data_IF_218970995336
#
_entry.id   IF_218970995336
#
_cell.length_a   1.000
_cell.length_b   1.000
_cell.length_c   1.000
_cell.angle_alpha   90.00
_cell.angle_beta   90.00
_cell.angle_gamma   90.00
#
_symmetry.space_group_name_H-M   'P 1'
#
loop_
_entity.id
_entity.type
_entity.pdbx_description
1 polymer ?
#
# COMPACT_ATOMS: atom_id res chain seq x y z
N UNK A 1 -62.03 -38.01 68.67
CA UNK A 1 -61.33 -36.90 68.54
C UNK A 1 -59.94 -37.13 67.65
N UNK A 2 -60.28 -37.02 66.29
CA UNK A 2 -59.01 -36.12 65.48
C UNK A 2 -57.65 -36.46 66.01
N UNK A 3 -56.87 -36.97 65.21
CA UNK A 3 -55.56 -36.66 64.97
C UNK A 3 -54.98 -37.78 63.77
N UNK A 4 -55.21 -37.09 62.52
CA UNK A 4 -54.37 -37.75 61.39
C UNK A 4 -52.63 -36.92 61.31
N UNK A 5 -51.87 -37.59 60.97
CA UNK A 5 -50.67 -37.61 60.57
C UNK A 5 -49.86 -38.33 59.83
N UNK A 6 -50.23 -38.13 58.28
CA UNK A 6 -49.76 -39.10 57.14
C UNK A 6 -47.62 -39.21 56.97
N UNK A 7 -47.52 -40.15 56.53
CA UNK A 7 -45.92 -40.63 56.44
C UNK A 7 -46.18 -39.61 54.90
N UNK A 8 -44.44 -38.93 55.22
CA UNK A 8 -44.13 -38.94 53.63
C UNK A 8 -42.21 -38.88 53.61
N UNK A 9 -42.33 -39.70 52.58
CA UNK A 9 -40.96 -39.83 52.39
C UNK A 9 -39.95 -39.22 51.70
N UNK A 10 -38.91 -39.31 52.33
CA UNK A 10 -37.61 -38.99 52.12
C UNK A 10 -37.15 -38.32 50.82
N UNK A 11 -37.34 -37.77 50.06
CA UNK A 11 -36.75 -37.40 48.63
C UNK A 11 -35.24 -36.89 48.43
N UNK A 12 -34.44 -37.76 47.79
CA UNK A 12 -33.04 -36.95 47.70
C UNK A 12 -32.74 -36.46 46.23
N UNK A 13 -32.54 -35.22 46.63
CA UNK A 13 -32.23 -34.13 45.31
C UNK A 13 -31.00 -33.82 45.08
N UNK A 14 -30.63 -33.82 43.64
CA UNK A 14 -29.32 -33.96 43.40
C UNK A 14 -29.17 -32.56 42.39
N UNK A 15 -27.91 -31.88 42.71
CA UNK A 15 -27.95 -30.92 42.22
C UNK A 15 -28.12 -30.02 40.69
N UNK A 16 -28.42 -29.03 40.33
CA UNK A 16 -29.12 -28.09 39.19
C UNK A 16 -28.17 -28.30 37.75
N UNK A 17 -26.63 -28.89 37.83
CA UNK A 17 -25.82 -28.50 37.17
C UNK A 17 -25.91 -29.41 35.90
N UNK A 18 -26.68 -30.84 36.08
CA UNK A 18 -26.73 -31.92 35.39
C UNK A 18 -27.90 -31.38 34.02
N UNK A 19 -28.73 -30.95 34.16
CA UNK A 19 -30.44 -30.28 33.47
C UNK A 19 -30.37 -29.36 32.04
N UNK A 20 -29.20 -28.45 32.33
CA UNK A 20 -28.64 -27.94 31.06
C UNK A 20 -28.07 -28.66 29.66
N UNK A 21 -27.30 -29.52 30.19
CA UNK A 21 -26.40 -29.79 28.94
C UNK A 21 -27.44 -30.88 27.92
N UNK A 22 -28.61 -30.93 28.26
CA UNK A 22 -29.68 -32.10 27.33
C UNK A 22 -30.57 -31.66 26.70
N UNK A 23 -30.22 -30.03 26.61
CA UNK A 23 -31.52 -29.64 25.95
C UNK A 23 -31.01 -28.65 24.29
N UNK A 24 -29.10 -28.41 24.50
CA UNK A 24 -28.28 -28.07 23.73
C UNK A 24 -27.98 -29.16 22.31
N UNK A 25 -27.53 -30.23 23.13
CA UNK A 25 -27.96 -31.61 21.88
C UNK A 25 -28.94 -31.79 21.07
N UNK A 26 -30.41 -31.38 21.64
CA UNK A 26 -31.35 -32.09 20.77
C UNK A 26 -31.69 -30.87 19.46
N UNK A 27 -31.47 -29.91 19.48
CA UNK A 27 -31.56 -28.82 18.27
C UNK A 27 -30.96 -28.94 17.31
N UNK A 28 -30.03 -29.15 17.03
CA UNK A 28 -28.47 -29.91 15.65
C UNK A 28 -28.89 -30.78 15.63
N UNK A 29 -30.13 -31.52 15.49
CA UNK A 29 -30.44 -32.99 14.83
C UNK A 29 -31.77 -32.60 14.22
N UNK A 30 -32.39 -31.46 13.67
CA UNK A 30 -33.68 -31.78 13.38
C UNK A 30 -33.35 -30.34 12.13
N UNK A 31 -32.46 -30.09 11.32
CA UNK A 31 -32.33 -29.47 9.86
C UNK A 31 -31.76 -29.97 8.90
N UNK A 32 -32.64 -31.35 8.65
CA UNK A 32 -32.11 -32.20 7.73
C UNK A 32 -31.34 -31.57 6.01
N UNK A 33 -30.84 -32.02 5.41
CA UNK A 33 -30.33 -32.17 4.44
C UNK A 33 -31.25 -32.24 3.34
N UNK A 34 -31.64 -32.02 2.28
CA UNK A 34 -32.05 -32.24 0.65
C UNK A 34 -32.16 -30.87 -0.21
N UNK A 35 -31.46 -30.40 -1.31
CA UNK A 35 -31.23 -30.62 -2.27
C UNK A 35 -30.32 -30.98 -3.71
N UNK A 36 -30.48 -32.41 -4.30
CA UNK A 36 -29.33 -32.51 -5.32
C UNK A 36 -30.18 -31.72 -6.39
N UNK A 37 -29.45 -31.38 -7.31
CA UNK A 37 -28.96 -30.91 -8.72
C UNK A 37 -27.63 -31.13 -9.75
N UNK A 38 -27.77 -32.78 -10.17
CA UNK A 38 -26.66 -33.36 -10.69
C UNK A 38 -25.82 -32.30 -11.70
N UNK A 39 -24.52 -31.98 -12.45
CA UNK A 39 -23.47 -33.56 -13.09
C UNK A 39 -22.77 -32.75 -14.19
N UNK A 40 -21.52 -33.07 -14.71
CA UNK A 40 -20.66 -33.68 -13.52
C UNK A 40 -19.15 -33.57 -13.88
N UNK A 41 -17.98 -34.53 -13.50
CA UNK A 41 -16.94 -34.89 -14.29
C UNK A 41 -15.39 -33.77 -14.27
N UNK A 42 -14.44 -34.64 -14.40
CA UNK A 42 -12.52 -34.28 -14.26
C UNK A 42 -11.94 -32.85 -14.10
N UNK A 43 -10.63 -32.95 -13.56
CA UNK A 43 -9.75 -33.78 -13.88
C UNK A 43 -8.86 -33.62 -13.12
N UNK A 44 -7.98 -34.92 -12.42
CA UNK A 44 -6.74 -34.95 -11.81
C UNK A 44 -5.67 -34.46 -12.41
N UNK A 45 -4.66 -34.05 -11.30
CA UNK A 45 -3.03 -33.34 -11.57
C UNK A 45 -2.84 -32.44 -12.26
N UNK A 46 -2.46 -31.33 -11.16
CA UNK A 46 -0.75 -31.22 -11.41
C UNK A 46 -0.41 -30.49 -9.92
N UNK A 47 0.29 -31.05 -9.41
CA UNK A 47 1.64 -30.35 -8.78
C UNK A 47 2.47 -30.31 -9.68
N UNK A 48 3.21 -29.05 -9.61
CA UNK A 48 4.65 -28.83 -10.19
C UNK A 48 4.43 -28.35 -11.85
N UNK A 49 4.80 -26.72 -11.35
CA UNK A 49 5.84 -25.55 -12.28
C UNK A 49 5.37 -24.42 -11.51
N UNK A 50 6.92 -23.71 -11.36
CA UNK A 50 6.99 -22.57 -10.68
C UNK A 50 6.27 -21.46 -11.74
N UNK A 51 4.98 -21.58 -11.80
CA UNK A 51 4.07 -20.39 -12.55
C UNK A 51 3.05 -19.85 -11.92
N UNK A 52 3.57 -17.89 -11.91
CA UNK A 52 2.67 -17.36 -11.73
C UNK A 52 1.00 -17.84 -11.77
N UNK A 53 0.56 -17.97 -10.68
CA UNK A 53 -1.07 -18.14 -10.83
C UNK A 53 -1.03 -16.45 -11.23
N UNK A 54 -1.98 -16.43 -12.21
CA UNK A 54 -2.78 -14.83 -12.45
C UNK A 54 -3.68 -14.64 -11.32
N UNK A 55 -3.11 -14.03 -10.28
CA UNK A 55 -3.25 -13.30 -9.22
C UNK A 55 -3.60 -11.91 -9.48
N UNK A 56 -4.66 -11.56 -9.87
CA UNK A 56 -4.81 -9.46 -9.95
C UNK A 56 -3.97 -8.88 -8.51
N UNK A 57 -2.68 -8.71 -8.40
CA UNK A 57 -2.58 -7.77 -7.05
C UNK A 57 -3.07 -6.94 -7.78
N UNK A 58 -3.45 -5.89 -6.02
CA UNK A 58 -3.68 -4.76 -6.39
C UNK A 58 -2.18 -3.64 -6.69
N UNK A 59 -2.35 -2.88 -7.46
CA UNK A 59 -0.83 -1.96 -7.68
C UNK A 59 -1.70 -0.85 -6.79
N UNK A 60 -1.53 -0.95 -5.57
CA UNK A 60 -1.05 0.43 -4.73
C UNK A 60 0.15 1.03 -4.93
N UNK A 61 0.35 2.11 -6.03
CA UNK A 61 1.57 2.87 -5.79
C UNK A 61 1.37 4.33 -6.26
N UNK A 62 0.17 4.09 -6.56
CA UNK A 62 -0.92 5.90 -7.21
C UNK A 62 -0.47 6.98 -6.12
N UNK A 63 -0.51 8.34 -6.53
CA UNK A 63 -0.97 9.22 -5.58
C UNK A 63 -2.50 8.69 -5.72
N UNK A 64 -3.49 9.33 -4.68
CA UNK A 64 -4.75 9.29 -4.59
C UNK A 64 -5.30 10.11 -5.41
N UNK A 65 -5.93 9.67 -6.69
CA UNK A 65 -7.04 10.65 -7.75
C UNK A 65 -7.93 10.77 -7.00
N UNK A 66 -8.19 12.35 -7.63
CA UNK A 66 -10.02 13.05 -7.51
C UNK A 66 -10.14 12.64 -8.52
N UNK A 67 -11.52 11.96 -9.42
CA UNK A 67 -11.97 12.31 -10.31
C UNK A 67 -12.73 13.75 -10.15
N UNK A 68 -13.77 14.26 -11.27
CA UNK A 68 -14.61 15.66 -11.31
C UNK A 68 -15.26 14.98 -11.23
N UNK A 69 -16.36 15.62 -9.71
CA UNK A 69 -17.30 15.05 -9.58
C UNK A 69 -17.88 13.94 -8.26
N UNK A 70 -16.64 13.41 -7.98
CA UNK A 70 -16.67 12.47 -7.02
C UNK A 70 -16.89 12.94 -5.74
N UNK A 71 -17.46 12.48 -4.94
CA UNK A 71 -18.03 12.78 -3.41
C UNK A 71 -18.07 10.57 -2.84
N UNK A 72 -17.27 11.54 -1.41
CA UNK A 72 -17.36 10.04 -0.67
C UNK A 72 -17.89 10.56 0.95
N UNK A 73 -18.41 10.00 1.48
CA UNK A 73 -19.18 10.52 2.79
C UNK A 73 -19.41 12.02 3.14
N UNK A 74 -20.02 12.67 1.59
CA UNK A 74 -20.60 14.06 2.04
C UNK A 74 -19.05 14.76 1.61
N UNK A 75 -18.05 14.36 1.42
CA UNK A 75 -16.82 14.85 0.82
C UNK A 75 -16.70 15.34 -0.51
N UNK A 76 -16.74 16.44 -0.60
CA UNK A 76 -16.50 17.33 -2.48
C UNK A 76 -15.14 17.18 -3.15
N UNK A 77 -14.91 17.34 -4.26
CA UNK A 77 -13.26 17.27 -4.78
C UNK A 77 -12.44 18.04 -4.29
N UNK A 78 -12.62 18.86 -3.64
CA UNK A 78 -11.56 20.05 -2.92
C UNK A 78 -11.49 19.58 -1.67
N UNK A 79 -12.02 18.69 -0.78
CA UNK A 79 -11.85 18.09 0.45
C UNK A 79 -11.47 16.85 0.21
N UNK A 80 -11.16 16.13 -1.13
CA UNK A 80 -10.71 14.54 -1.23
C UNK A 80 -9.46 15.10 -1.83
N UNK A 81 -9.34 16.62 -2.43
CA UNK A 81 -7.72 16.94 -2.60
C UNK A 81 -7.15 16.89 -1.83
N UNK A 82 -7.84 18.08 -0.80
CA UNK A 82 -6.30 18.23 0.60
C UNK A 82 -6.35 17.05 1.47
N UNK A 83 -7.34 15.70 1.10
CA UNK A 83 -7.25 14.47 1.93
C UNK A 83 -6.53 13.97 1.09
N UNK A 84 -6.11 13.80 -0.50
CA UNK A 84 -4.93 13.09 -1.27
C UNK A 84 -3.84 14.08 -1.09
N UNK A 85 -3.59 15.42 -0.49
CA UNK A 85 -2.46 15.60 -0.11
C UNK A 85 -1.62 14.92 1.08
N UNK A 86 -3.01 15.02 2.09
CA UNK A 86 -2.35 14.33 3.26
C UNK A 86 -2.04 12.69 3.06
N UNK A 87 -2.81 12.10 2.03
CA UNK A 87 -2.18 10.76 1.77
C UNK A 87 -1.13 10.39 1.10
N UNK A 88 -0.78 11.48 0.72
CA UNK A 88 0.41 11.58 -0.25
C UNK A 88 1.82 11.68 0.68
N UNK A 89 1.50 13.08 1.38
CA UNK A 89 2.60 13.08 2.50
C UNK A 89 2.99 12.00 3.24
N UNK A 90 1.74 11.68 4.06
CA UNK A 90 2.34 9.84 4.39
C UNK A 90 2.86 9.16 4.07
N UNK A 91 2.48 8.59 2.59
CA UNK A 91 3.39 7.85 1.51
C UNK A 91 4.64 8.49 1.75
N UNK A 92 4.53 9.56 1.39
CA UNK A 92 6.25 9.98 1.39
C UNK A 92 6.93 10.28 2.70
N UNK A 93 6.29 10.22 3.62
CA UNK A 93 6.86 9.79 5.30
C UNK A 93 6.87 8.40 5.62
N UNK A 94 6.68 7.47 4.09
CA UNK A 94 6.53 5.95 4.88
C UNK A 94 5.37 5.89 5.75
N UNK A 95 4.66 6.41 6.07
CA UNK A 95 3.55 6.23 7.39
C UNK A 95 2.59 5.14 6.86
N UNK A 96 2.64 4.08 7.79
CA UNK A 96 1.80 3.19 7.31
C UNK A 96 0.15 3.79 7.46
N UNK A 97 -0.72 2.30 6.37
CA UNK A 97 -1.88 3.31 6.16
C UNK A 97 -2.65 3.26 7.27
N UNK A 98 -2.60 2.88 8.67
CA UNK A 98 -3.12 2.99 9.53
C UNK A 98 -3.23 4.36 10.11
N UNK A 99 -1.70 5.21 10.41
CA UNK A 99 -1.20 6.42 10.25
C UNK A 99 -2.22 7.45 9.60
N UNK A 100 -1.88 7.19 7.92
CA UNK A 100 -2.56 7.91 7.15
C UNK A 100 -4.42 8.10 7.99
N UNK A 101 -4.78 7.27 8.09
CA UNK A 101 -6.15 7.01 8.03
C UNK A 101 -6.30 8.05 9.93
N UNK A 102 -5.66 7.73 11.17
CA UNK A 102 -5.41 8.45 11.42
C UNK A 102 -5.16 10.19 11.28
N UNK A 103 -4.24 10.40 10.48
CA UNK A 103 -4.22 11.88 9.66
C UNK A 103 -5.64 12.64 9.24
N UNK A 104 -6.14 11.49 8.23
CA UNK A 104 -6.93 12.05 7.42
C UNK A 104 -8.73 12.30 9.33
N UNK A 105 -8.78 11.34 9.78
CA UNK A 105 -9.72 11.32 11.32
C UNK A 105 -9.25 12.68 11.77
N UNK A 106 -8.25 13.30 12.37
CA UNK A 106 -7.88 14.23 12.65
C UNK A 106 -8.52 15.23 11.54
N UNK A 107 -8.14 15.76 10.12
CA UNK A 107 -8.32 16.66 9.43
C UNK A 107 -9.50 17.01 8.72
N UNK A 108 -10.54 15.19 9.01
CA UNK A 108 -11.81 15.87 9.35
C UNK A 108 -12.65 16.60 10.28
N UNK A 109 -11.99 15.80 11.51
CA UNK A 109 -12.72 16.47 12.96
C UNK A 109 -12.04 17.81 13.07
N UNK A 110 -11.07 18.36 12.68
CA UNK A 110 -10.52 19.99 12.78
C UNK A 110 -11.39 20.66 11.62
N UNK A 111 -11.86 20.16 10.67
CA UNK A 111 -11.56 21.35 9.41
C UNK A 111 -12.69 20.93 8.51
N UNK A 112 -13.10 19.35 8.71
CA UNK A 112 -14.34 18.75 7.46
C UNK A 112 -12.94 18.76 6.12
N UNK A 113 -11.62 18.75 6.35
CA UNK A 113 -10.59 18.12 5.21
C UNK A 113 -10.93 19.80 4.61
N UNK A 114 -10.89 21.30 4.91
CA UNK A 114 -10.74 22.55 4.74
C UNK A 114 -9.56 23.26 5.22
N UNK A 115 -9.30 23.96 3.97
CA UNK A 115 -7.61 24.63 4.58
C UNK A 115 -8.47 26.34 4.97
N UNK A 116 -8.55 26.47 6.46
CA UNK A 116 -9.45 27.51 7.29
C UNK A 116 -8.33 28.27 7.30
N UNK A 117 -8.39 29.71 7.33
CA UNK A 117 -7.50 31.09 7.78
C UNK A 117 -7.71 31.80 9.18
N UNK A 118 -8.49 30.81 9.49
CA UNK A 118 -9.31 30.77 11.26
C UNK A 118 -9.36 29.99 11.94
N UNK A 119 -9.13 29.63 12.74
CA UNK A 119 -9.36 28.58 14.24
C UNK A 119 -10.77 29.04 14.65
N UNK A 120 -11.58 28.32 15.61
CA UNK A 120 -12.66 28.40 16.11
C UNK A 120 -12.86 29.63 17.02
N UNK A 121 -13.93 30.00 17.63
CA UNK A 121 -13.97 31.71 17.96
C UNK A 121 -13.69 31.30 19.50
N UNK A 122 -12.85 30.70 20.04
CA UNK A 122 -12.49 30.91 21.07
C UNK A 122 -11.09 31.92 21.52
N UNK A 123 -9.73 30.96 20.22
CA UNK A 123 -8.73 32.16 20.66
C UNK A 123 -8.37 32.01 19.26
N UNK A 124 -8.98 31.80 17.67
CA UNK A 124 -8.77 32.33 16.47
C UNK A 124 -7.49 32.19 15.98
N UNK A 125 -6.45 31.39 16.76
CA UNK A 125 -4.97 31.34 16.33
C UNK A 125 -4.43 30.07 15.57
N UNK A 126 -5.43 29.08 15.87
CA UNK A 126 -5.35 27.95 15.13
C UNK A 126 -5.69 28.09 13.70
N UNK A 127 -4.77 27.50 12.67
CA UNK A 127 -5.32 27.46 11.15
C UNK A 127 -4.92 26.35 10.07
N UNK A 128 -5.75 26.31 9.05
CA UNK A 128 -5.03 25.18 8.05
C UNK A 128 -6.03 24.21 8.35
N UNK A 129 -5.39 22.92 7.83
CA UNK A 129 -6.48 21.60 7.47
C UNK A 129 -6.67 21.15 9.02
N UNK A 130 -5.60 21.24 10.12
CA UNK A 130 -5.38 20.32 11.39
C UNK A 130 -5.68 21.49 12.28
N UNK A 131 -5.91 22.41 11.83
CA UNK A 131 -6.46 23.62 12.81
C UNK A 131 -5.28 24.10 13.93
N UNK A 132 -3.46 23.76 13.75
CA UNK A 132 -2.42 23.43 14.31
C UNK A 132 -2.08 25.17 14.41
N UNK A 133 -1.86 25.06 15.87
CA UNK A 133 -0.97 26.58 16.49
C UNK A 133 -0.09 27.25 16.31
N UNK A 134 1.23 28.38 16.33
CA UNK A 134 2.00 28.45 16.12
C UNK A 134 3.28 27.42 16.66
N UNK A 135 3.29 26.48 17.45
CA UNK A 135 4.00 25.41 17.61
C UNK A 135 4.84 24.49 16.26
N UNK A 136 3.60 24.64 15.74
CA UNK A 136 3.36 23.86 14.19
C UNK A 136 4.32 24.07 13.36
N UNK A 137 4.36 25.84 13.25
CA UNK A 137 5.37 26.37 12.29
C UNK A 137 4.63 27.80 12.00
N UNK A 138 5.45 28.51 10.82
CA UNK A 138 4.84 29.79 10.47
C UNK A 138 3.67 29.78 9.83
N UNK A 139 2.78 31.15 9.78
CA UNK A 139 1.56 30.89 9.52
C UNK A 139 0.99 30.20 7.74
N UNK A 140 2.46 30.84 7.07
CA UNK A 140 2.50 29.84 5.81
C UNK A 140 2.55 28.48 5.88
N UNK A 141 3.48 27.87 6.65
CA UNK A 141 3.50 26.22 6.74
C UNK A 141 2.29 26.35 6.89
N UNK A 142 1.24 26.52 8.06
CA UNK A 142 0.73 25.78 8.84
C UNK A 142 -1.12 26.28 7.55
N UNK A 143 -0.91 27.32 6.78
CA UNK A 143 -1.55 27.20 5.79
C UNK A 143 -1.13 26.30 4.04
N UNK A 144 -0.14 25.42 4.35
CA UNK A 144 -0.04 24.78 3.21
C UNK A 144 -0.01 23.50 3.61
N UNK A 145 -1.40 22.67 3.15
CA UNK A 145 -2.10 21.66 3.62
C UNK A 145 -0.59 20.06 3.14
N UNK A 146 0.69 20.51 2.94
CA UNK A 146 1.63 19.34 2.46
C UNK A 146 2.54 19.47 3.71
N UNK A 147 2.86 20.66 4.12
CA UNK A 147 3.92 21.12 5.11
C UNK A 147 3.10 20.78 6.42
N UNK A 148 1.44 21.15 6.80
CA UNK A 148 0.90 21.09 7.73
C UNK A 148 0.66 19.11 8.53
N UNK A 149 0.73 18.90 7.35
CA UNK A 149 0.18 17.37 7.14
C UNK A 149 1.61 16.78 7.51
N UNK A 150 2.92 17.00 6.99
CA UNK A 150 4.35 16.77 7.78
C UNK A 150 4.56 17.07 8.65
N UNK A 151 3.83 17.88 9.63
CA UNK A 151 4.21 18.34 10.74
C UNK A 151 3.17 17.50 11.84
N UNK A 152 2.02 17.49 11.38
CA UNK A 152 1.25 16.36 11.84
C UNK A 152 2.23 15.17 12.32
N UNK A 153 2.37 14.43 10.92
CA UNK A 153 2.92 12.98 10.93
C UNK A 153 4.52 13.23 12.04
N UNK A 154 5.13 14.00 11.97
CA UNK A 154 6.32 14.34 12.55
C UNK A 154 5.67 14.14 14.24
N UNK A 155 5.01 14.82 14.57
CA UNK A 155 4.84 14.56 16.41
C UNK A 155 3.86 13.18 16.56
N UNK A 156 2.85 12.66 15.16
CA UNK A 156 1.92 11.54 15.64
C UNK A 156 3.25 10.40 15.73
N UNK A 157 4.34 10.51 14.79
CA UNK A 157 5.70 8.86 15.05
C UNK A 157 6.37 9.39 16.15
N UNK A 158 6.37 10.18 17.20
CA UNK A 158 6.61 10.38 18.59
C UNK A 158 6.33 10.13 19.72
N UNK A 159 4.75 9.61 19.02
CA UNK A 159 3.85 9.18 20.38
C UNK A 159 4.19 7.59 20.64
N UNK A 160 4.57 7.42 21.41
CA UNK A 160 4.90 6.20 21.73
C UNK A 160 4.09 5.04 21.95
N UNK A 161 4.12 4.23 21.43
CA UNK A 161 3.21 2.85 20.87
C UNK A 161 1.78 3.30 20.00
N UNK A 162 2.08 4.32 19.42
CA UNK A 162 0.76 4.75 18.74
C UNK A 162 0.47 3.85 18.00
N UNK A 163 0.70 2.79 17.45
CA UNK A 163 0.48 1.73 16.44
C UNK A 163 -0.53 0.80 17.29
N UNK A 164 -0.52 0.67 18.30
CA UNK A 164 -1.47 -0.26 19.63
C UNK A 164 -2.23 0.41 20.06
N UNK A 165 -2.43 1.70 19.95
CA UNK A 165 -3.08 2.39 20.83
C UNK A 165 -4.35 2.97 19.51
N UNK A 166 -5.65 3.78 20.48
CA UNK A 166 -6.77 3.73 19.56
C UNK A 166 -6.59 4.77 19.14
N UNK A 167 -7.14 5.04 17.52
CA UNK A 167 -6.47 6.02 16.59
C UNK A 167 -6.33 7.51 17.62
N UNK A 168 -7.58 8.04 18.25
CA UNK A 168 -8.36 9.06 18.97
C UNK A 168 -7.25 9.39 20.10
N UNK A 169 -6.60 8.58 20.73
CA UNK A 169 -6.17 8.69 22.35
C UNK A 169 -5.18 9.78 21.44
N UNK A 170 -4.50 8.48 20.81
CA UNK A 170 -2.97 9.28 19.52
C UNK A 170 -3.42 10.72 18.99
N UNK A 171 -4.26 10.72 18.47
CA UNK A 171 -4.89 11.94 18.02
C UNK A 171 -4.92 13.03 18.86
N UNK A 172 -5.34 12.53 20.46
CA UNK A 172 -5.53 13.63 21.87
C UNK A 172 -4.40 14.39 22.21
N UNK A 173 -2.76 12.80 21.83
CA UNK A 173 -1.41 13.20 22.10
C UNK A 173 -1.11 14.08 21.64
N UNK A 174 -1.29 13.83 19.89
CA UNK A 174 -0.58 14.92 18.99
C UNK A 174 -1.84 16.35 19.19
N UNK A 175 -2.66 16.45 19.47
CA UNK A 175 -3.21 18.01 19.09
C UNK A 175 -3.56 18.02 21.00
N UNK A 176 -3.78 17.65 22.08
CA UNK A 176 -3.43 18.23 23.04
C UNK A 176 -5.15 18.83 22.96
N UNK A 177 -6.23 18.56 22.47
CA UNK A 177 -7.38 19.03 22.98
C UNK A 177 -8.44 18.71 24.23
N UNK A 178 -9.30 19.09 24.70
CA UNK A 178 -9.97 18.61 26.13
C UNK A 178 -10.75 17.04 26.12
N UNK A 179 -10.85 16.63 25.53
CA UNK A 179 -11.76 15.37 25.21
C UNK A 179 -10.83 14.36 24.36
N UNK A 180 -10.33 13.09 24.73
CA UNK A 180 -9.61 12.29 24.60
C UNK A 180 -10.32 11.50 23.31
N UNK A 181 -11.94 11.55 23.14
CA UNK A 181 -12.67 10.39 22.56
C UNK A 181 -13.23 11.69 21.41
N UNK A 182 -12.88 12.88 21.39
CA UNK A 182 -13.27 14.09 19.95
C UNK A 182 -13.18 13.50 18.97
N UNK A 183 -11.83 12.42 18.48
CA UNK A 183 -12.18 12.76 16.98
C UNK A 183 -12.60 10.98 16.48
N UNK A 184 -13.07 9.69 17.63
CA UNK A 184 -13.12 8.83 17.19
C UNK A 184 -14.89 8.73 16.44
N UNK A 185 -15.67 9.74 16.23
CA UNK A 185 -17.15 10.31 15.29
C UNK A 185 -16.08 9.56 14.01
N UNK A 186 -15.10 10.37 13.71
CA UNK A 186 -14.34 10.61 12.35
C UNK A 186 -13.94 9.61 11.64
N UNK A 187 -13.59 8.65 12.47
CA UNK A 187 -12.38 7.43 12.08
C UNK A 187 -13.35 6.58 10.90
N UNK A 188 -14.27 6.24 10.69
CA UNK A 188 -15.11 5.68 9.64
C UNK A 188 -15.15 6.52 8.53
N UNK A 189 -15.33 7.82 8.53
CA UNK A 189 -15.29 8.28 7.09
C UNK A 189 -13.90 8.57 6.53
N UNK A 190 -13.02 8.66 7.95
CA UNK A 190 -11.64 8.84 6.89
C UNK A 190 -11.09 7.56 6.77
N UNK A 191 -11.39 6.14 6.93
CA UNK A 191 -11.50 4.69 6.50
C UNK A 191 -12.38 4.88 5.19
N UNK A 192 -13.34 5.60 4.87
CA UNK A 192 -13.78 5.69 3.43
C UNK A 192 -13.38 6.57 2.28
N UNK A 193 -12.95 7.55 2.90
CA UNK A 193 -11.84 8.72 2.20
C UNK A 193 -10.76 7.47 1.88
N UNK A 194 -9.71 7.46 2.69
CA UNK A 194 -8.61 6.82 2.90
C UNK A 194 -9.05 5.35 1.43
N UNK A 195 -10.18 4.31 1.39
CA UNK A 195 -10.54 3.65 0.67
C UNK A 195 -10.97 4.23 -0.66
N UNK A 196 -11.56 4.93 -0.85
CA UNK A 196 -11.88 5.57 -2.74
C UNK A 196 -10.84 6.50 -2.84
N UNK A 197 -9.55 7.42 -2.03
CA UNK A 197 -8.75 7.67 -2.58
C UNK A 197 -7.64 6.99 -3.35
N UNK A 198 -7.48 5.25 -2.55
CA UNK A 198 -6.16 4.26 -2.68
C UNK A 198 -6.75 3.31 -3.02
N UNK A 199 -8.28 3.08 -3.01
CA UNK A 199 -8.92 1.76 -3.80
C UNK A 199 -9.24 1.72 -5.10
N UNK A 200 -9.60 3.16 -5.81
CA UNK A 200 -9.63 3.82 -7.05
C UNK A 200 -8.24 3.18 -7.84
N UNK A 201 -7.06 3.37 -6.86
CA UNK A 201 -6.12 3.05 -6.68
C UNK A 201 -5.74 1.44 -7.00
N UNK A 202 -6.44 1.30 -5.92
CA UNK A 202 -5.95 -0.62 -6.05
C UNK A 202 -6.90 -1.41 -7.06
N UNK A 203 -6.55 -0.74 -8.68
CA UNK A 203 -7.04 -1.40 -9.74
C UNK A 203 -5.88 -2.97 -9.73
N UNK A 204 -6.34 -3.72 -9.88
CA UNK A 204 -5.81 -5.03 -10.08
C UNK A 204 -4.43 -4.86 -10.95
N UNK A 205 -3.33 -5.45 -11.22
CA UNK A 205 -2.55 -5.04 -12.25
C UNK A 205 -2.42 -6.09 -13.17
N UNK A 206 -2.89 -5.74 -14.44
CA UNK A 206 -2.71 -6.67 -15.48
C UNK A 206 -1.31 -6.94 -16.02
N UNK A 207 -0.69 -8.01 -15.54
CA UNK A 207 0.87 -8.04 -15.86
C UNK A 207 0.64 -9.30 -16.52
N UNK A 208 1.62 -9.30 -17.70
CA UNK A 208 1.67 -10.32 -18.94
C UNK A 208 2.25 -11.79 -18.97
N UNK A 209 1.84 -12.59 -18.73
CA UNK A 209 2.54 -13.97 -18.29
C UNK A 209 4.16 -14.12 -18.84
N UNK A 210 4.11 -14.07 -20.10
CA UNK A 210 5.08 -13.87 -20.92
C UNK A 210 6.37 -12.55 -21.54
N UNK A 211 7.22 -12.58 -21.54
CA UNK A 211 7.96 -11.30 -21.76
C UNK A 211 7.60 -10.67 -22.76
N UNK A 212 7.08 -11.13 -24.39
CA UNK A 212 6.85 -10.53 -25.50
C UNK A 212 5.97 -9.76 -24.57
N UNK A 213 4.49 -10.37 -24.36
CA UNK A 213 3.41 -9.57 -24.48
C UNK A 213 3.34 -8.50 -23.33
N UNK A 214 4.03 -8.53 -22.15
CA UNK A 214 4.85 -7.38 -21.34
C UNK A 214 5.34 -6.19 -21.93
N UNK A 215 6.48 -6.61 -22.81
CA UNK A 215 7.02 -5.56 -23.48
C UNK A 215 5.79 -4.98 -24.61
N UNK A 216 4.89 -5.58 -25.13
CA UNK A 216 3.97 -4.73 -26.04
C UNK A 216 3.42 -3.64 -25.33
N UNK A 217 2.87 -4.29 -23.63
CA UNK A 217 1.77 -3.49 -22.87
C UNK A 217 3.20 -2.04 -22.19
N UNK A 218 4.81 -2.21 -22.22
CA UNK A 218 5.42 -1.30 -22.45
C UNK A 218 5.58 -0.24 -23.60
N UNK A 219 5.64 -0.92 -24.80
CA UNK A 219 5.73 -0.04 -25.84
C UNK A 219 4.36 0.78 -26.22
N UNK A 220 3.26 0.66 -25.50
CA UNK A 220 1.80 1.57 -25.47
C UNK A 220 2.47 2.65 -24.18
N UNK A 221 2.94 2.13 -23.28
CA UNK A 221 3.24 3.18 -22.31
C UNK A 221 4.11 4.20 -22.29
N UNK A 222 5.41 3.96 -23.79
CA UNK A 222 6.54 4.44 -24.03
C UNK A 222 5.66 5.69 -24.60
N UNK A 223 4.87 5.09 -25.88
CA UNK A 223 3.49 6.15 -26.56
C UNK A 223 3.01 6.90 -26.30
N UNK A 224 2.66 5.98 -24.92
CA UNK A 224 1.80 7.36 -23.99
C UNK A 224 2.31 8.75 -23.20
N UNK A 225 3.86 8.25 -23.56
CA UNK A 225 4.68 9.29 -22.72
C UNK A 225 4.72 8.59 -21.00
N UNK A 226 4.59 7.84 -20.54
CA UNK A 226 4.51 7.04 -19.50
C UNK A 226 5.41 6.48 -18.74
N UNK A 227 6.20 5.84 -19.18
CA UNK A 227 7.46 4.92 -19.94
C UNK A 227 8.64 5.69 -20.72
N UNK A 228 9.35 6.35 -19.74
CA UNK A 228 10.62 6.80 -20.29
C UNK A 228 12.09 6.15 -20.01
N UNK A 229 13.00 6.24 -20.80
CA UNK A 229 14.27 5.59 -20.68
C UNK A 229 15.25 6.71 -20.94
N UNK A 230 16.37 6.62 -20.05
CA UNK A 230 17.55 7.89 -19.77
C UNK A 230 17.92 7.49 -21.62
N UNK A 231 18.05 6.54 -21.91
CA UNK A 231 18.91 6.34 -23.05
C UNK A 231 18.09 5.28 -24.24
N UNK A 232 18.19 5.98 -25.71
CA UNK A 232 17.28 5.70 -26.56
C UNK A 232 17.78 4.15 -26.46
N UNK A 233 18.61 3.14 -26.30
CA UNK A 233 19.18 1.97 -26.76
C UNK A 233 18.18 1.34 -25.49
N UNK A 234 18.09 1.46 -24.43
CA UNK A 234 16.88 0.40 -23.95
C UNK A 234 16.21 0.98 -23.94
N UNK A 235 15.17 1.55 -24.42
CA UNK A 235 13.65 1.61 -25.05
C UNK A 235 14.12 0.74 -26.09
N UNK A 236 15.17 0.83 -26.91
CA UNK A 236 14.72 -0.34 -28.27
C UNK A 236 15.06 -1.51 -27.75
N UNK A 237 15.13 -2.05 -26.48
CA UNK A 237 15.46 -3.50 -26.52
C UNK A 237 13.64 -3.74 -26.27
N UNK A 238 13.10 -2.94 -25.38
CA UNK A 238 11.85 -3.39 -25.37
C UNK A 238 10.63 -3.34 -26.80
N UNK A 239 11.14 -2.35 -27.23
CA UNK A 239 10.57 -2.73 -28.20
C UNK A 239 10.95 -4.16 -29.46
N UNK A 240 12.42 -4.14 -29.79
CA UNK A 240 12.61 -5.55 -29.86
C UNK A 240 12.01 -6.94 -29.32
N UNK A 241 11.77 -6.80 -28.14
CA UNK A 241 10.83 -7.86 -27.18
C UNK A 241 9.84 -7.60 -27.66
N UNK A 242 9.18 -6.64 -28.19
CA UNK A 242 7.42 -6.60 -28.35
C UNK A 242 7.35 -7.03 -29.71
N UNK A 243 8.15 -6.73 -30.67
CA UNK A 243 8.09 -7.24 -32.01
C UNK A 243 8.56 -8.53 -32.17
N UNK A 244 9.40 -9.34 -30.95
CA UNK A 244 10.21 -10.60 -31.67
C UNK A 244 11.46 -10.56 -32.27
N UNK A 245 12.06 -9.36 -31.98
CA UNK A 245 13.04 -9.34 -33.06
C UNK A 245 14.76 -9.34 -32.20
N UNK A 246 14.45 -9.27 -30.95
CA UNK A 246 15.41 -9.29 -29.99
C UNK A 246 16.49 -10.02 -30.01
N UNK A 247 17.69 -9.82 -30.31
CA UNK A 247 18.74 -10.59 -30.24
C UNK A 247 19.00 -11.76 -28.93
N UNK A 248 19.54 -12.70 -28.69
CA UNK A 248 19.97 -13.40 -27.61
C UNK A 248 20.67 -12.71 -26.78
N UNK A 249 21.00 -11.80 -27.40
CA UNK A 249 22.24 -11.15 -26.15
C UNK A 249 21.65 -9.53 -25.60
N UNK A 250 20.27 -9.35 -26.53
CA UNK A 250 19.39 -8.41 -26.24
C UNK A 250 17.62 -8.99 -25.30
N UNK A 251 17.58 -9.95 -24.79
CA UNK A 251 16.81 -10.71 -24.19
C UNK A 251 17.01 -10.13 -22.43
N UNK A 252 15.62 -9.73 -21.96
CA UNK A 252 15.04 -9.23 -21.06
C UNK A 252 14.32 -10.07 -19.87
N UNK A 253 14.84 -10.76 -18.96
CA UNK A 253 14.22 -11.78 -18.53
C UNK A 253 12.64 -11.16 -18.07
N UNK A 254 11.97 -11.90 -18.19
CA UNK A 254 10.17 -11.64 -18.57
C UNK A 254 10.09 -10.94 -16.65
N UNK A 255 10.54 -11.48 -15.95
CA UNK A 255 10.05 -10.78 -14.54
C UNK A 255 10.18 -9.15 -14.60
N UNK A 256 11.58 -8.85 -15.02
CA UNK A 256 12.02 -7.51 -15.23
C UNK A 256 11.05 -6.77 -16.02
N UNK A 257 10.56 -7.36 -17.10
CA UNK A 257 9.07 -6.48 -17.84
C UNK A 257 7.77 -6.46 -17.12
N UNK A 258 8.13 -7.10 -16.30
CA UNK A 258 6.74 -7.29 -15.48
C UNK A 258 6.32 -6.73 -14.47
N UNK A 259 8.13 -6.40 -13.60
CA UNK A 259 8.17 -5.49 -12.55
C UNK A 259 7.81 -4.05 -13.30
N UNK A 260 8.33 -3.72 -14.40
CA UNK A 260 8.17 -2.19 -15.02
C UNK A 260 6.59 -2.07 -15.74
N UNK A 261 6.34 -3.42 -16.00
CA UNK A 261 4.81 -3.02 -16.39
C UNK A 261 3.79 -2.41 -14.57
N UNK A 262 4.11 -3.36 -14.08
CA UNK A 262 3.70 -3.10 -12.55
C UNK A 262 3.75 -1.28 -11.80
N UNK A 263 5.00 -1.16 -12.18
CA UNK A 263 5.48 0.12 -11.89
C UNK A 263 4.74 1.48 -12.94
N UNK A 264 4.85 0.97 -14.23
CA UNK A 264 3.94 1.50 -14.90
C UNK A 264 2.28 1.70 -14.86
N UNK A 265 1.95 0.97 -14.60
CA UNK A 265 0.63 0.47 -13.99
C UNK A 265 0.29 0.97 -12.42
N UNK A 266 1.34 1.23 -11.83
CA UNK A 266 1.29 1.81 -10.05
C UNK A 266 1.12 3.61 -10.39
N UNK A 267 2.44 3.78 -11.02
CA UNK A 267 2.58 5.58 -10.83
C UNK A 267 2.33 6.09 -12.24
N UNK A 268 2.03 7.58 -12.13
CA UNK A 268 1.76 8.60 -13.45
C UNK A 268 2.77 8.55 -14.44
N UNK A 269 4.34 8.65 -14.05
CA UNK A 269 5.47 8.21 -14.91
C UNK A 269 6.40 7.60 -14.06
N UNK A 270 7.35 6.26 -14.91
CA UNK A 270 8.06 6.03 -14.35
C UNK A 270 9.36 6.09 -15.32
N UNK A 271 10.86 6.61 -15.10
CA UNK A 271 11.76 6.58 -15.70
C UNK A 271 12.60 5.50 -15.79
N UNK A 272 13.65 4.62 -16.66
CA UNK A 272 14.30 3.75 -16.47
C UNK A 272 15.24 4.02 -17.32
N UNK A 273 16.43 3.94 -16.54
CA UNK A 273 18.28 4.45 -16.88
C UNK A 273 19.12 3.32 -17.17
N UNK A 274 18.81 1.68 -16.65
CA UNK A 274 19.19 1.13 -17.00
C UNK A 274 18.51 -0.76 -17.04
N UNK A 275 18.98 -1.84 -18.38
CA UNK A 275 18.11 -2.78 -18.69
C UNK A 275 19.41 -3.59 -18.91
N UNK A 276 19.44 -4.67 -19.94
CA UNK A 276 20.45 -5.25 -20.44
C UNK A 276 21.40 -4.33 -21.05
N UNK A 277 22.82 -4.82 -20.53
CA UNK A 277 23.79 -4.18 -20.33
C UNK A 277 24.85 -4.95 -21.50
N UNK A 278 24.76 -6.40 -21.28
CA UNK A 278 25.03 -7.34 -22.89
C UNK A 278 24.54 -6.81 -23.84
N UNK A 279 23.02 -6.29 -24.26
CA UNK A 279 22.75 -5.79 -25.68
C UNK A 279 23.84 -4.82 -26.19
N UNK A 280 24.29 -4.00 -24.96
CA UNK A 280 24.89 -2.49 -25.41
C UNK A 280 26.34 -2.75 -25.32
N UNK A 281 26.53 -3.93 -24.94
CA UNK A 281 28.18 -3.88 -24.49
C UNK A 281 28.67 -3.09 -23.26
N UNK A 282 27.85 -2.79 -22.39
CA UNK A 282 28.74 -1.83 -21.49
C UNK A 282 28.86 -2.80 -20.36
N UNK A 283 30.22 -2.58 -20.01
CA UNK A 283 30.13 -3.41 -18.62
C UNK A 283 31.15 -2.70 -17.19
N UNK A 284 29.95 -1.48 -17.07
CA UNK A 284 30.36 -0.41 -15.79
C UNK A 284 30.34 -1.65 -14.31
N UNK A 285 30.90 -1.35 -13.31
CA UNK A 285 30.65 -1.90 -11.77
C UNK A 285 31.32 -3.48 -11.97
N UNK A 286 30.22 -4.49 -11.57
CA UNK A 286 30.63 -5.35 -11.51
C UNK A 286 31.00 -6.76 -12.63
N UNK A 287 30.64 -5.56 -13.84
CA UNK A 287 31.19 -6.29 -15.40
C UNK A 287 29.77 -7.23 -15.98
N UNK A 288 30.55 -8.10 -16.09
CA UNK A 288 29.95 -9.65 -17.23
C UNK A 288 28.76 -10.41 -15.66
N UNK A 289 29.18 -10.05 -14.80
CA UNK A 289 28.75 -10.86 -13.63
C UNK A 289 27.39 -10.03 -12.99
N UNK A 290 27.09 -8.95 -13.63
CA UNK A 290 26.37 -7.77 -13.13
C UNK A 290 25.11 -8.54 -13.58
N UNK A 291 23.48 -8.73 -12.37
CA UNK A 291 22.38 -8.85 -13.43
C UNK A 291 21.66 -8.25 -14.25
N UNK A 292 22.66 -7.18 -14.77
CA UNK A 292 21.85 -5.84 -15.99
C UNK A 292 22.81 -6.99 -16.76
N UNK A 293 23.99 -7.46 -16.87
CA UNK A 293 24.52 -8.43 -18.12
C UNK A 293 23.74 -9.54 -18.47
N UNK A 294 22.84 -10.42 -17.32
CA UNK A 294 22.01 -11.08 -17.41
C UNK A 294 20.78 -10.68 -17.93
N UNK A 295 20.83 -9.52 -17.92
CA UNK A 295 19.02 -9.08 -18.23
C UNK A 295 17.88 -9.28 -17.29
N UNK A 296 18.88 -9.35 -15.75
CA UNK A 296 17.71 -9.81 -14.70
C UNK A 296 17.66 -8.57 -13.72
N UNK A 297 18.18 -7.58 -14.22
CA UNK A 297 17.75 -6.06 -13.32
C UNK A 297 17.18 -5.01 -14.39
N UNK A 298 16.86 -4.30 -13.57
CA UNK A 298 16.24 -2.51 -14.27
C UNK A 298 16.51 -1.51 -12.87
N UNK A 299 17.24 -0.35 -13.41
CA UNK A 299 17.28 0.66 -12.80
C UNK A 299 15.99 2.17 -12.67
N UNK A 300 15.82 1.97 -11.93
CA UNK A 300 14.51 2.97 -11.91
C UNK A 300 14.83 4.79 -11.49
N UNK A 301 15.23 5.65 -12.48
CA UNK A 301 15.88 6.95 -12.03
C UNK A 301 14.76 7.69 -11.88
N UNK A 302 13.66 7.46 -12.17
CA UNK A 302 12.43 8.73 -11.97
C UNK A 302 10.76 8.10 -11.39
N UNK A 303 10.35 8.63 -10.65
CA UNK A 303 8.72 8.15 -10.68
C UNK A 303 8.28 9.45 -10.43
N UNK A 304 7.23 9.52 -11.23
CA UNK A 304 6.40 11.06 -11.18
C UNK A 304 7.20 12.26 -11.42
N UNK A 305 8.39 11.99 -12.40
CA UNK A 305 9.36 13.24 -12.81
C UNK A 305 10.32 13.66 -11.87
N UNK A 306 10.29 12.90 -10.59
CA UNK A 306 11.01 12.96 -9.13
C UNK A 306 12.43 12.06 -9.65
N UNK A 307 13.32 12.47 -9.51
CA UNK A 307 14.55 11.69 -9.11
C UNK A 307 14.83 10.69 -8.17
N UNK A 308 15.15 9.25 -8.18
CA UNK A 308 15.00 8.13 -7.66
C UNK A 308 16.48 8.39 -6.72
N UNK A 309 16.68 8.39 -5.46
CA UNK A 309 17.72 8.09 -4.67
C UNK A 309 18.03 6.62 -4.10
N UNK A 310 17.09 5.51 -3.81
CA UNK A 310 16.70 4.27 -3.25
C UNK A 310 16.31 4.47 -1.90
N UNK A 311 16.26 6.12 -1.53
CA UNK A 311 16.11 6.49 0.04
C UNK A 311 15.04 7.13 0.17
N UNK A 312 15.43 8.10 -1.08
CA UNK A 312 13.88 8.81 -0.89
C UNK A 312 12.42 7.93 -0.83
N UNK A 313 10.96 8.82 -0.20
CA UNK A 313 10.08 8.12 0.01
C UNK A 313 9.35 7.35 -1.37
N UNK A 314 9.51 8.43 -2.99
CA UNK A 314 9.00 7.03 -4.19
C UNK A 314 9.85 6.08 -4.00
N UNK A 315 10.98 6.18 -4.00
CA UNK A 315 12.06 5.02 -4.13
C UNK A 315 11.17 3.66 -3.03
N UNK A 316 11.00 4.07 -1.75
CA UNK A 316 9.82 3.02 -0.87
C UNK A 316 8.64 2.92 -1.48
N UNK A 317 7.90 3.39 -1.97
CA UNK A 317 6.55 3.15 -2.33
C UNK A 317 6.97 2.79 -3.53
N UNK A 318 7.68 2.18 -4.73
CA UNK A 318 8.45 1.61 -5.53
C UNK A 318 8.39 0.30 -5.20
N UNK A 319 9.38 0.64 -4.15
CA UNK A 319 9.84 -0.91 -3.59
C UNK A 319 8.24 -1.88 -3.13
N UNK A 320 7.49 -1.24 -1.95
CA UNK A 320 6.21 -1.42 -1.74
C UNK A 320 5.85 -2.38 -3.17
N UNK A 321 5.21 -1.27 -4.11
CA UNK A 321 4.61 -1.41 -4.64
C UNK A 321 4.50 -2.66 -6.20
N UNK A 322 5.91 -2.77 -6.21
CA UNK A 322 6.66 -4.16 -6.82
C UNK A 322 6.81 -5.28 -5.94
N UNK A 323 7.01 -5.28 -4.98
CA UNK A 323 7.32 -6.67 -3.57
C UNK A 323 6.22 -7.66 -4.20
N UNK A 324 4.69 -7.38 -3.86
CA UNK A 324 4.04 -8.77 -4.44
C UNK A 324 4.23 -9.04 -5.74
N UNK A 325 5.05 -9.09 -6.72
CA UNK A 325 5.04 -8.95 -8.13
C UNK A 325 6.20 -9.70 -8.14
N UNK A 326 7.58 -9.07 -7.55
CA UNK A 326 8.74 -9.65 -7.38
C UNK A 326 8.66 -10.99 -7.22
N UNK A 327 9.39 -12.08 -8.10
CA UNK A 327 9.33 -13.41 -7.79
C UNK A 327 10.45 -13.24 -6.31
N UNK A 328 10.05 -14.23 -5.58
CA UNK A 328 10.82 -15.04 -4.24
C UNK A 328 12.15 -14.80 -4.21
N UNK A 329 13.01 -14.08 -3.49
CA UNK A 329 13.94 -14.40 -3.53
C UNK A 329 15.14 -12.66 -4.47
N UNK A 330 14.00 -11.74 -4.88
CA UNK A 330 14.29 -10.27 -5.32
C UNK A 330 15.57 -9.65 -4.78
N UNK A 331 16.08 -8.65 -5.18
CA UNK A 331 17.40 -8.18 -4.44
C UNK A 331 16.91 -6.53 -4.94
N UNK A 332 16.98 -5.54 -3.75
CA UNK A 332 17.00 -4.32 -4.14
C UNK A 332 18.25 -3.51 -4.10
N UNK A 333 18.74 -3.03 -4.81
CA UNK A 333 19.53 -2.06 -4.11
C UNK A 333 19.92 -0.69 -3.12
N UNK A 334 20.67 -0.07 -3.22
CA UNK A 334 21.01 1.38 -2.55
C UNK A 334 20.44 0.99 -0.83
N UNK A 335 21.03 -0.10 -0.29
CA UNK A 335 21.30 0.10 1.35
C UNK A 335 21.82 0.55 1.76
N UNK A 336 23.20 1.07 1.45
CA UNK A 336 23.89 2.30 2.18
C UNK A 336 23.48 3.42 1.69
N UNK A 337 22.51 3.77 0.78
CA UNK A 337 21.46 5.21 0.45
C UNK A 337 20.79 4.92 2.01
N UNK A 338 19.88 3.97 1.66
CA UNK A 338 18.81 3.89 3.70
C UNK A 338 19.15 3.78 4.64
N UNK A 339 20.40 3.21 4.82
CA UNK A 339 21.17 3.24 5.80
C UNK A 339 21.69 4.22 6.23
N UNK A 340 22.38 5.22 5.67
CA UNK A 340 22.24 6.53 5.96
C UNK A 340 21.27 7.58 6.23
N UNK A 341 20.21 7.33 5.68
CA UNK A 341 18.84 8.34 5.81
C UNK A 341 18.36 7.69 7.01
N UNK A 342 18.62 6.70 7.53
CA UNK A 342 17.82 6.12 8.26
C UNK A 342 16.36 5.43 8.26
N UNK A 343 16.45 4.98 6.72
CA UNK A 343 15.24 4.65 6.31
C UNK A 343 15.11 3.49 6.51
N UNK A 344 13.65 2.63 6.98
CA UNK A 344 13.87 1.13 6.56
C UNK A 344 12.44 0.97 5.68
N UNK A 345 12.76 -0.10 4.89
CA UNK A 345 12.00 -0.94 4.32
C UNK A 345 10.58 -1.71 4.74
N UNK A 346 10.76 -1.65 6.45
CA UNK A 346 10.06 -3.08 6.85
C UNK A 346 9.98 -4.30 6.54
N UNK A 347 8.82 -5.35 6.40
CA UNK A 347 8.52 -6.59 6.23
C UNK A 347 8.52 -6.30 4.02
N UNK A 348 8.97 -6.60 3.95
CA UNK A 348 9.13 -7.09 2.64
C UNK A 348 8.41 -8.79 1.90
N UNK A 349 7.90 -9.21 0.89
CA UNK A 349 7.82 -10.87 1.35
C UNK A 349 8.75 -11.28 0.04
N UNK A 350 9.31 -10.60 -0.75
CA UNK A 350 9.85 -11.63 -2.30
C UNK A 350 10.79 -10.90 -2.32
N UNK A 351 11.20 -9.64 -1.85
CA UNK A 351 12.77 -8.93 -1.60
C UNK A 351 13.45 -9.03 -0.41
N UNK A 352 14.03 -10.70 -0.67
CA UNK A 352 14.80 -11.19 0.29
C UNK A 352 16.25 -10.54 1.15
N UNK A 353 16.71 -9.52 -0.14
CA UNK A 353 17.91 -9.30 0.26
C UNK A 353 18.12 -7.99 -0.50
N UNK A 354 19.17 -7.51 0.06
CA UNK A 354 19.69 -5.99 -0.35
C UNK A 354 20.92 -5.79 -0.23
N UNK A 355 21.93 -3.97 -1.32
CA UNK A 355 22.81 -4.33 -1.17
C UNK A 355 23.44 -3.04 -1.70
N UNK A 356 24.71 -2.59 -1.34
CA UNK A 356 25.06 -1.24 -1.47
C UNK A 356 25.03 -0.95 -3.48
N UNK A 357 24.88 0.41 -3.36
CA UNK A 357 24.88 0.73 -4.85
C UNK A 357 24.48 2.50 -4.99
N UNK A 358 24.34 3.08 -6.39
CA UNK A 358 24.90 4.50 -6.11
C UNK A 358 23.39 5.19 -6.10
N UNK A 359 23.37 6.22 -4.63
CA UNK A 359 22.39 6.90 -4.61
C UNK A 359 21.44 8.14 -5.71
N UNK A 360 21.71 7.19 -7.07
CA UNK A 360 20.65 8.44 -7.99
C UNK A 360 19.65 7.51 -8.74
N UNK A 361 19.45 6.12 -8.75
CA UNK A 361 18.67 5.44 -8.85
C UNK A 361 18.15 4.25 -7.67
N UNK A 362 17.04 4.00 -8.14
CA UNK A 362 16.43 2.39 -7.30
C UNK A 362 16.67 1.32 -8.42
N UNK A 363 17.65 0.27 -7.80
CA UNK A 363 18.18 -1.03 -8.52
C UNK A 363 17.06 -2.00 -8.04
N UNK A 364 16.60 -2.93 -8.86
CA UNK A 364 15.86 -4.02 -8.37
C UNK A 364 16.11 -5.31 -9.10
N UNK A 365 16.83 -6.60 -8.63
CA UNK A 365 16.92 -7.58 -9.03
C UNK A 365 16.57 -8.74 -8.98
N UNK A 366 16.34 -9.30 -10.41
CA UNK A 366 15.54 -11.15 -10.03
C UNK A 366 16.20 -12.19 -9.61
N UNK A 367 16.25 -12.87 -9.30
CA UNK A 367 16.85 -14.20 -9.26
C UNK A 367 17.36 -14.75 -10.72
#
# INVERSE_FOLDING_TARGET
MIGASAAAAHAVSHPKTTRNLLIVAAVIILVVPVTLVAVPVSLVLAMGTNGFGGGGGACGGSAPSVEAGQNVDGYGPDQLRIAATIITVGQQMSVPQHGQTLALMVAIGESGLRNLDHGDAVDNTTIGVFQQGAGYGTPGERMDPATAAAAFYTRMLHVPDWQALAPTLVAHAVQINADPYHYAPFWTAAEQVLAALTGASARACQVPADAAAAAVVLVGAIQAKKLNFLEPRYQQQVINMADGTATPDCTIDAHVLQLIVVAVQAFQQVGVSDLNRRCTGTTPGAGTASAHWKGKAVDFYAINRQSLTGADPLSVQLIHALDPFAPRGSSVGQSDCRSRAHMTLGVLMNFTSDFPDTCNHQHIQVP
#
